data_IF_614632987957
#
_entry.id   IF_614632987957
#
_cell.length_a   1.000
_cell.length_b   1.000
_cell.length_c   1.000
_cell.angle_alpha   90.00
_cell.angle_beta   90.00
_cell.angle_gamma   90.00
#
_symmetry.space_group_name_H-M   'P 1'
#
loop_
_entity.id
_entity.type
_entity.pdbx_description
1 polymer ?
#
# COMPACT_ATOMS: atom_id res chain seq x y z
N UNK A 1 -2.78 25.44 1.22
CA UNK A 1 -2.58 24.28 0.69
C UNK A 1 -1.21 23.77 0.40
N UNK A 2 -0.52 22.85 1.53
CA UNK A 2 0.58 22.21 1.29
C UNK A 2 0.69 21.27 -0.08
N UNK A 3 0.87 21.71 -0.88
CA UNK A 3 1.78 21.04 -2.17
C UNK A 3 1.32 19.04 -2.08
N UNK A 4 1.32 18.82 -3.10
CA UNK A 4 1.17 17.86 -4.25
C UNK A 4 2.37 17.14 -4.62
N UNK A 5 3.19 18.24 -4.69
CA UNK A 5 4.86 18.20 -5.39
C UNK A 5 5.25 17.63 -4.06
N UNK A 6 5.24 17.89 -2.83
CA UNK A 6 6.20 17.93 -1.55
C UNK A 6 6.03 16.07 -1.03
N UNK A 7 4.20 15.78 -1.59
CA UNK A 7 4.00 14.26 -1.20
C UNK A 7 4.48 13.63 -2.11
N UNK A 8 4.60 13.62 -3.72
CA UNK A 8 5.44 13.00 -4.51
C UNK A 8 6.83 12.86 -4.10
N UNK A 9 7.63 14.22 -3.65
CA UNK A 9 8.96 14.09 -3.08
C UNK A 9 9.33 13.21 -2.30
N UNK A 10 8.40 13.06 -1.29
CA UNK A 10 8.63 11.65 -0.33
C UNK A 10 8.72 10.36 -0.72
N UNK A 11 7.62 10.34 -1.47
CA UNK A 11 7.55 8.67 -2.01
C UNK A 11 8.87 8.16 -2.86
N UNK A 12 8.95 9.48 -4.35
CA UNK A 12 10.22 9.55 -4.83
C UNK A 12 11.91 9.24 -4.64
N UNK A 13 11.92 10.55 -2.43
CA UNK A 13 13.14 10.14 -2.15
C UNK A 13 13.18 8.51 -1.50
N UNK A 14 12.36 7.88 -0.90
CA UNK A 14 12.14 6.61 -0.56
C UNK A 14 12.61 4.83 -1.76
N UNK A 15 12.29 5.55 -3.35
CA UNK A 15 12.15 5.09 -4.17
C UNK A 15 14.28 5.09 -4.58
N UNK A 16 14.32 4.19 -4.52
CA UNK A 16 16.25 3.07 -5.00
C UNK A 16 16.07 2.70 -5.75
N UNK A 17 16.91 3.08 -7.17
CA UNK A 17 17.11 1.96 -7.93
C UNK A 17 18.44 1.48 -7.92
N UNK A 18 18.49 0.01 -7.20
CA UNK A 18 20.40 -0.89 -6.78
C UNK A 18 20.13 -2.32 -7.35
N UNK A 19 21.01 -2.77 -7.71
CA UNK A 19 21.63 -3.94 -8.08
C UNK A 19 20.31 -4.34 -9.10
N UNK A 20 19.96 -3.74 -9.97
CA UNK A 20 18.74 -3.89 -11.19
C UNK A 20 17.78 -4.30 -10.78
N UNK A 21 17.30 -3.43 -9.79
CA UNK A 21 15.92 -3.43 -8.81
C UNK A 21 15.57 -2.14 -7.99
N UNK A 22 13.97 -2.08 -8.34
CA UNK A 22 13.46 -1.16 -7.56
C UNK A 22 13.60 -0.89 -6.02
N UNK A 23 13.48 -0.61 -5.22
CA UNK A 23 13.77 -0.36 -3.79
C UNK A 23 12.75 0.23 -2.94
N UNK A 24 11.56 0.52 -2.85
CA UNK A 24 10.89 1.41 -1.91
C UNK A 24 11.16 0.87 -0.14
N UNK A 25 11.50 1.60 0.74
CA UNK A 25 12.22 1.90 2.00
C UNK A 25 13.42 0.80 1.98
N UNK A 26 14.13 0.32 1.27
CA UNK A 26 15.26 -0.83 1.05
C UNK A 26 14.24 -2.29 0.52
N UNK A 27 13.44 -2.10 0.53
CA UNK A 27 12.29 -3.74 0.20
C UNK A 27 12.31 -3.55 -1.61
N UNK A 28 12.00 -5.08 -2.15
CA UNK A 28 12.69 -4.87 -3.72
C UNK A 28 11.12 -4.49 -3.55
N UNK A 29 10.67 -3.72 -4.67
CA UNK A 29 9.65 -3.46 -5.05
C UNK A 29 9.23 -3.23 -7.04
N UNK A 30 7.65 -3.54 -7.48
CA UNK A 30 7.77 -3.76 -8.61
C UNK A 30 7.45 -2.47 -9.19
N UNK A 31 7.24 -2.27 -10.63
CA UNK A 31 6.42 -1.26 -11.02
C UNK A 31 5.73 -2.09 -11.71
N UNK A 32 3.99 -2.54 -11.71
CA UNK A 32 3.48 -3.22 -12.94
C UNK A 32 2.44 -2.45 -13.29
N UNK A 33 2.00 -2.84 -14.80
CA UNK A 33 0.92 -2.06 -14.90
C UNK A 33 -0.63 -2.86 -14.79
N UNK A 34 -1.09 -1.71 -13.99
CA UNK A 34 -2.36 -1.67 -13.40
C UNK A 34 -3.78 -2.92 -13.39
N UNK A 35 -3.81 -2.74 -14.98
CA UNK A 35 -4.90 -3.17 -15.51
C UNK A 35 -4.63 -4.78 -15.85
N UNK A 36 -3.11 -4.91 -16.01
CA UNK A 36 -3.03 -6.41 -16.11
C UNK A 36 -3.50 -7.20 -15.13
N UNK A 37 -2.68 -6.40 -14.15
CA UNK A 37 -3.15 -7.29 -12.46
C UNK A 37 -4.18 -7.43 -12.21
N UNK A 38 -5.25 -5.92 -12.50
CA UNK A 38 -6.98 -6.60 -12.32
C UNK A 38 -7.53 -7.66 -12.87
N UNK A 39 -6.90 -7.57 -14.34
CA UNK A 39 -7.44 -8.59 -15.03
C UNK A 39 -6.95 -10.13 -14.67
N UNK A 40 -5.82 -10.31 -13.82
CA UNK A 40 -5.71 -11.27 -13.59
C UNK A 40 -6.18 -12.11 -12.38
N UNK A 41 -6.28 -11.04 -11.70
CA UNK A 41 -7.74 -11.22 -10.27
C UNK A 41 -8.67 -11.59 -10.44
N UNK A 42 -9.05 -10.83 -11.56
CA UNK A 42 -10.71 -11.83 -12.40
C UNK A 42 -10.44 -13.12 -12.80
N UNK A 43 -9.57 -13.19 -12.82
CA UNK A 43 -9.58 -14.93 -13.87
C UNK A 43 -9.42 -15.83 -13.26
N UNK A 44 -8.80 -15.44 -11.63
CA UNK A 44 -8.65 -16.39 -10.54
C UNK A 44 -10.08 -16.85 -10.00
N UNK A 45 -10.02 -18.22 -9.37
CA UNK A 45 -11.05 -18.84 -8.72
C UNK A 45 -11.02 -18.12 -7.64
N UNK A 46 -12.01 -18.72 -6.99
CA UNK A 46 -12.31 -18.25 -5.05
C UNK A 46 -10.58 -18.66 -4.51
N UNK A 47 -10.66 -19.89 -4.81
CA UNK A 47 -9.13 -20.80 -3.62
C UNK A 47 -8.50 -19.97 -3.96
N UNK A 48 -7.66 -19.48 -5.42
CA UNK A 48 -6.89 -18.65 -6.17
C UNK A 48 -6.62 -17.26 -5.41
N UNK A 49 -7.64 -16.41 -5.39
CA UNK A 49 -8.33 -15.44 -4.73
C UNK A 49 -7.99 -15.23 -2.92
N UNK A 50 -8.50 -16.31 -2.80
CA UNK A 50 -8.10 -16.62 -0.90
C UNK A 50 -6.42 -16.41 -0.94
N UNK A 51 -6.00 -16.97 -1.38
CA UNK A 51 -4.54 -17.63 -1.32
C UNK A 51 -3.50 -16.14 -1.58
N UNK A 52 -3.99 -15.86 -2.68
CA UNK A 52 -3.44 -14.24 -3.26
C UNK A 52 -3.89 -13.35 -1.94
N UNK A 53 -4.92 -13.34 -1.53
CA UNK A 53 -4.92 -12.35 -0.07
C UNK A 53 -3.72 -12.69 1.19
N UNK A 54 -3.92 -14.33 1.41
CA UNK A 54 -3.41 -14.55 2.63
C UNK A 54 -1.67 -13.96 2.12
N UNK A 55 -1.06 -14.33 0.43
CA UNK A 55 0.27 -13.66 0.78
C UNK A 55 0.09 -12.60 0.65
N UNK A 56 -0.37 -11.28 -0.08
CA UNK A 56 -0.53 -10.16 0.40
C UNK A 56 -0.69 -10.05 2.12
N UNK A 57 -1.19 -10.60 3.10
CA UNK A 57 -1.21 -10.71 4.27
C UNK A 57 0.16 -10.78 4.90
N UNK A 58 0.72 -12.04 4.72
CA UNK A 58 1.75 -12.00 4.82
C UNK A 58 3.00 -11.47 4.63
N UNK A 59 3.08 -11.10 3.44
CA UNK A 59 4.10 -9.95 2.70
C UNK A 59 4.09 -8.64 4.09
N UNK A 60 2.30 -8.27 3.98
CA UNK A 60 2.57 -6.97 4.69
C UNK A 60 2.90 -6.93 6.49
N UNK A 61 2.90 -8.52 6.74
CA UNK A 61 3.14 -8.68 8.14
C UNK A 61 4.92 -8.51 8.42
N UNK A 62 5.11 -8.92 7.46
CA UNK A 62 6.70 -9.10 7.33
C UNK A 62 7.65 -8.12 6.93
N UNK A 63 6.73 -7.06 6.68
CA UNK A 63 7.08 -5.80 5.96
C UNK A 63 6.75 -4.63 7.49
N UNK A 64 5.70 -4.78 7.94
CA UNK A 64 5.56 -3.68 9.21
C UNK A 64 6.41 -3.61 10.38
N UNK A 65 7.33 -4.73 10.51
CA UNK A 65 8.56 -4.42 11.65
C UNK A 65 9.71 -3.53 11.13
N UNK A 66 10.10 -3.63 10.22
CA UNK A 66 10.60 -3.38 9.28
C UNK A 66 10.82 -1.25 9.31
N UNK A 67 9.21 -1.06 9.09
CA UNK A 67 8.61 0.22 9.32
C UNK A 67 9.16 0.54 10.66
N UNK A 68 8.36 -0.06 11.41
CA UNK A 68 7.98 0.69 12.91
C UNK A 68 9.19 0.63 13.48
N UNK A 69 10.37 -0.19 12.90
CA UNK A 69 11.82 0.00 13.25
C UNK A 69 12.99 1.41 12.76
N UNK A 70 11.98 2.36 12.25
CA UNK A 70 12.32 3.59 11.94
C UNK A 70 11.23 4.46 12.75
N UNK A 71 11.92 5.63 13.86
CA UNK A 71 11.48 6.24 14.48
C UNK A 71 10.35 7.30 13.99
N UNK A 72 9.93 7.66 12.27
CA UNK A 72 9.54 8.50 11.87
C UNK A 72 8.11 7.96 11.02
N UNK A 73 8.17 6.65 11.63
CA UNK A 73 6.58 5.73 11.15
C UNK A 73 6.33 5.32 12.18
N UNK A 74 5.98 5.88 13.16
CA UNK A 74 5.01 5.72 14.71
C UNK A 74 3.66 6.14 14.68
N UNK A 75 2.70 5.50 15.01
CA UNK A 75 1.15 5.91 16.00
C UNK A 75 0.77 6.37 14.48
N UNK A 76 -0.27 7.72 14.08
CA UNK A 76 -0.67 8.82 13.75
C UNK A 76 0.17 8.64 12.41
N UNK A 77 1.15 8.68 12.42
CA UNK A 77 2.30 9.25 11.35
C UNK A 77 2.60 7.89 10.41
N UNK A 78 2.52 6.73 11.04
CA UNK A 78 2.41 5.28 10.50
C UNK A 78 1.17 5.26 9.38
N UNK A 79 -0.17 6.09 10.25
CA UNK A 79 -1.19 5.92 9.40
C UNK A 79 -1.48 6.78 8.45
N UNK A 80 -0.93 7.80 8.47
CA UNK A 80 -0.98 8.86 7.16
C UNK A 80 0.39 8.19 6.37
N UNK A 81 1.51 7.74 6.21
CA UNK A 81 2.25 7.31 5.53
C UNK A 81 1.81 5.87 4.96
N UNK A 82 0.90 5.25 5.68
CA UNK A 82 0.19 3.98 4.39
C UNK A 82 -0.66 4.31 4.00
N UNK A 83 -1.25 5.48 4.16
CA UNK A 83 -2.62 6.20 3.15
C UNK A 83 -2.13 6.63 2.13
N UNK A 84 -0.70 7.06 2.27
CA UNK A 84 0.78 7.73 1.12
C UNK A 84 1.16 6.90 0.35
N UNK A 85 1.13 5.79 1.15
CA UNK A 85 1.89 4.50 0.21
C UNK A 85 1.01 3.93 -0.47
N UNK A 86 -0.72 3.55 -0.20
CA UNK A 86 -1.30 2.99 -0.77
C UNK A 86 -2.15 3.90 -2.55
N UNK A 87 -2.12 4.96 -2.02
CA UNK A 87 -2.69 5.95 -2.83
C UNK A 87 -1.87 6.48 -3.70
N UNK A 88 -0.33 6.21 -3.80
CA UNK A 88 0.71 6.83 -4.25
C UNK A 88 0.98 5.08 -5.25
N UNK A 89 1.28 3.99 -5.32
CA UNK A 89 1.34 2.77 -5.32
C UNK A 89 -0.04 2.01 -6.47
N UNK A 90 -1.29 3.89 -6.68
CA UNK A 90 -2.07 2.90 -7.68
C UNK A 90 -3.07 2.17 -7.37
N UNK A 91 -3.63 1.58 -6.25
CA UNK A 91 -4.33 1.38 -5.35
C UNK A 91 -5.61 1.96 -5.70
N UNK A 92 -5.77 3.03 -5.57
CA UNK A 92 -6.97 4.20 -5.79
C UNK A 92 -6.41 4.94 -4.80
N UNK A 93 -7.68 5.57 -3.92
CA UNK A 93 -7.50 6.44 -2.59
C UNK A 93 -8.10 5.64 -1.44
N UNK A 94 -7.62 5.68 -0.26
CA UNK A 94 -7.83 5.68 1.04
C UNK A 94 -7.91 6.56 1.90
N UNK A 95 -9.38 6.31 2.66
CA UNK A 95 -9.15 7.45 3.91
C UNK A 95 -9.67 6.59 5.39
N UNK A 96 -9.24 7.19 5.97
CA UNK A 96 -9.65 6.36 7.06
C UNK A 96 -10.75 7.42 7.69
N UNK A 97 -12.25 6.67 7.79
CA UNK A 97 -13.14 7.44 8.47
C UNK A 97 -13.17 7.38 10.00
N UNK A 98 -13.32 6.16 10.79
CA UNK A 98 -12.89 6.04 11.90
C UNK A 98 -11.90 4.82 12.09
N UNK A 99 -11.36 5.51 13.51
CA UNK A 99 -9.66 4.52 14.07
C UNK A 99 -9.84 4.64 15.54
N UNK A 100 -9.59 3.58 15.97
CA UNK A 100 -10.02 2.79 17.24
C UNK A 100 -8.55 1.94 17.90
N UNK A 101 -7.48 2.53 18.23
CA UNK A 101 -6.49 2.24 18.30
C UNK A 101 -6.38 1.34 19.60
N UNK A 102 -6.97 1.40 20.59
CA UNK A 102 -7.27 0.56 21.68
C UNK A 102 -8.19 -0.66 21.56
N UNK A 103 -9.14 -0.90 20.89
CA UNK A 103 -10.27 -2.28 20.59
C UNK A 103 -9.69 -2.12 19.25
N UNK A 104 -8.57 -1.72 18.74
CA UNK A 104 -7.68 -2.25 17.45
C UNK A 104 -9.28 -2.50 15.90
N UNK A 105 -9.70 -1.33 15.93
CA UNK A 105 -10.66 -1.31 14.99
C UNK A 105 -10.69 -0.30 13.58
N UNK A 106 -11.04 -0.11 12.91
CA UNK A 106 -11.05 1.06 11.67
C UNK A 106 -12.30 0.87 10.78
N UNK A 107 -12.55 1.77 10.46
CA UNK A 107 -13.70 1.64 9.18
C UNK A 107 -12.46 2.46 8.71
N UNK A 108 -12.09 1.88 7.20
CA UNK A 108 -11.59 2.62 5.68
C UNK A 108 -12.67 2.43 4.56
N UNK A 109 -12.55 3.74 3.90
CA UNK A 109 -13.04 4.32 2.67
C UNK A 109 -12.18 4.04 1.27
N UNK A 110 -12.29 3.36 0.62
CA UNK A 110 -11.74 2.74 -0.49
C UNK A 110 -12.58 3.68 -1.64
N UNK A 111 -12.09 4.42 -2.21
CA UNK A 111 -12.40 5.10 -4.01
C UNK A 111 -11.75 5.12 -4.70
N UNK A 112 -11.80 5.09 -5.96
CA UNK A 112 -10.98 5.40 -7.41
C UNK A 112 -10.54 3.62 -7.36
N UNK A 113 -10.85 2.81 -7.05
CA UNK A 113 -10.10 1.35 -7.17
C UNK A 113 -9.68 0.95 -8.46
N UNK A 114 -9.10 0.19 -8.32
CA UNK A 114 -8.62 0.23 -10.08
C UNK A 114 -8.99 -1.31 -10.36
N UNK A 115 -9.42 -2.09 -9.39
CA UNK A 115 -10.24 -3.18 -9.13
C UNK A 115 -11.81 -3.32 -8.92
N UNK A 116 -12.12 -2.03 -8.37
CA UNK A 116 -13.59 -2.24 -8.88
C UNK A 116 -14.54 -1.91 -10.17
N UNK A 117 -14.09 -1.50 -10.80
CA UNK A 117 -14.25 -1.94 -12.30
C UNK A 117 -14.72 -2.84 -12.97
N UNK A 118 -14.15 -4.14 -12.21
CA UNK A 118 -14.67 -5.61 -12.60
C UNK A 118 -15.43 -6.51 -11.26
N UNK A 119 -16.00 -6.02 -10.25
CA UNK A 119 -16.90 -6.48 -9.71
C UNK A 119 -17.88 -5.95 -9.90
#
# INVERSE_FOLDING_TARGET
MLNNYFDKFIFTSQLKFRDSNFHLIDIPFLIFPVEILAKLLFSCSDDESKEIYYSVKKSVKEFLPSLKAKPKYSGVSLVNFINDFFSNSGFGKIRVVQFDEENCRAILLVSSSPFALYF
#
